data_IF_753853180304
#
_entry.id   IF_753853180304
#
_cell.length_a   1.000
_cell.length_b   1.000
_cell.length_c   1.000
_cell.angle_alpha   90.00
_cell.angle_beta   90.00
_cell.angle_gamma   90.00
#
_symmetry.space_group_name_H-M   'P 1'
#
loop_
_entity.id
_entity.type
_entity.pdbx_description
1 polymer ?
#
# COMPACT_ATOMS: atom_id res chain seq x y z
N UNK A 1 6.25 10.49 8.77
CA UNK A 1 5.51 9.17 8.37
C UNK A 1 5.74 8.85 7.47
N UNK A 2 6.50 7.96 6.96
CA UNK A 2 6.53 6.93 5.62
C UNK A 2 5.73 6.08 5.92
N UNK A 3 5.43 4.97 4.51
CA UNK A 3 4.75 4.25 4.41
C UNK A 3 5.02 3.72 2.76
N UNK A 4 6.19 2.22 2.99
CA UNK A 4 5.92 1.80 2.08
C UNK A 4 5.59 0.23 1.68
N UNK A 5 4.65 0.68 0.52
CA UNK A 5 4.39 -1.06 0.26
C UNK A 5 5.05 -2.17 -0.32
N UNK A 6 5.94 -3.22 0.02
CA UNK A 6 6.61 -4.07 -1.00
C UNK A 6 4.77 -5.21 -1.33
N UNK A 7 4.75 -5.29 -2.27
CA UNK A 7 4.33 -6.09 -3.02
C UNK A 7 4.95 -7.13 -3.80
N UNK A 8 4.45 -8.45 -4.05
CA UNK A 8 5.07 -9.78 -4.70
C UNK A 8 4.60 -9.17 -6.30
N UNK A 9 5.60 -9.34 -7.58
CA UNK A 9 5.62 -8.53 -8.16
C UNK A 9 4.72 -9.62 -9.13
N UNK A 10 4.75 -11.10 -8.97
CA UNK A 10 3.98 -12.15 -9.22
C UNK A 10 2.86 -11.82 -9.58
N UNK A 11 1.81 -11.24 -8.27
CA UNK A 11 0.67 -11.33 -8.70
C UNK A 11 -0.09 -10.24 -9.71
N UNK A 12 0.92 -9.73 -9.83
CA UNK A 12 0.55 -8.46 -10.93
C UNK A 12 1.21 -8.77 -12.27
N UNK A 13 1.88 -9.65 -12.59
CA UNK A 13 2.80 -9.91 -13.69
C UNK A 13 1.36 -9.80 -15.01
N UNK A 14 2.03 -9.09 -15.45
CA UNK A 14 1.12 -9.22 -16.79
C UNK A 14 -0.26 -7.89 -16.97
N UNK A 15 -0.26 -7.23 -15.89
CA UNK A 15 -0.44 -5.76 -15.67
C UNK A 15 0.42 -4.99 -15.65
N UNK A 16 -0.04 -4.47 -17.14
CA UNK A 16 1.18 -2.77 -17.26
C UNK A 16 0.35 -1.52 -16.65
N UNK A 17 1.00 -0.81 -16.06
CA UNK A 17 1.53 0.25 -15.13
C UNK A 17 0.67 -0.11 -13.94
N UNK A 18 1.19 -1.58 -13.14
CA UNK A 18 0.72 -1.75 -12.14
C UNK A 18 1.35 -0.94 -10.82
N UNK A 19 2.33 -0.86 -10.93
CA UNK A 19 3.05 -0.03 -10.07
C UNK A 19 2.06 1.41 -9.84
N UNK A 20 2.18 2.04 -11.15
CA UNK A 20 1.11 3.31 -11.27
C UNK A 20 -0.17 3.37 -9.97
N UNK A 21 -0.80 2.24 -10.59
CA UNK A 21 -1.84 2.34 -10.13
C UNK A 21 -2.02 1.83 -8.33
N UNK A 22 -1.39 0.76 -8.40
CA UNK A 22 -1.50 0.57 -6.89
C UNK A 22 -0.30 1.61 -5.91
N UNK A 23 0.62 2.57 -6.70
CA UNK A 23 1.12 3.59 -5.91
C UNK A 23 -0.24 4.84 -5.66
N UNK A 24 -1.08 4.92 -6.71
CA UNK A 24 -2.15 5.97 -6.72
C UNK A 24 -3.13 6.12 -5.72
N UNK A 25 -3.67 4.52 -5.67
CA UNK A 25 -4.71 4.21 -4.39
C UNK A 25 -4.34 4.18 -3.64
N UNK A 26 -2.88 3.68 -2.81
CA UNK A 26 -2.89 3.44 -2.00
C UNK A 26 -2.03 4.87 -1.23
N UNK A 27 -1.49 5.51 -2.01
CA UNK A 27 -1.67 7.26 -1.97
C UNK A 27 -2.73 8.03 -1.06
N UNK A 28 -3.66 8.00 -2.17
CA UNK A 28 -5.53 8.38 -1.86
C UNK A 28 -5.81 8.26 -0.54
N UNK A 29 -5.42 6.55 -0.42
CA UNK A 29 -6.29 6.23 0.94
C UNK A 29 -5.65 6.35 2.53
N UNK A 30 -3.79 6.72 2.42
CA UNK A 30 -3.09 6.53 3.19
C UNK A 30 -2.81 8.39 3.50
N UNK A 31 -3.41 9.18 2.30
CA UNK A 31 -3.64 10.62 2.94
C UNK A 31 -4.62 10.82 3.31
N UNK A 32 -5.73 10.19 3.08
CA UNK A 32 -7.27 10.51 3.92
C UNK A 32 -6.86 10.54 5.29
N UNK A 33 -5.93 9.43 5.78
CA UNK A 33 -5.55 8.98 7.38
C UNK A 33 -4.53 10.05 7.73
N UNK A 34 -3.71 9.94 6.80
CA UNK A 34 -2.39 10.84 7.09
C UNK A 34 -1.80 11.83 5.96
N UNK A 35 -2.32 13.24 5.89
CA UNK A 35 -2.20 13.75 4.79
C UNK A 35 -0.94 13.80 4.57
N UNK A 36 0.16 13.72 5.41
CA UNK A 36 1.71 14.51 5.14
C UNK A 36 2.44 13.32 5.63
N UNK A 37 1.68 12.04 4.84
CA UNK A 37 2.31 10.66 5.07
C UNK A 37 3.53 10.56 3.62
N UNK A 38 4.55 10.27 3.81
CA UNK A 38 5.30 9.72 2.86
C UNK A 38 5.04 8.37 1.86
N UNK A 39 4.63 8.32 0.95
CA UNK A 39 4.11 6.86 0.57
C UNK A 39 4.99 6.23 -0.66
N UNK A 40 5.26 5.24 -0.83
CA UNK A 40 5.83 4.13 -1.76
C UNK A 40 5.62 2.99 -2.15
N UNK A 41 5.45 2.74 -2.83
CA UNK A 41 5.48 1.24 -3.54
C UNK A 41 7.04 0.52 -4.15
N UNK A 42 7.02 -0.49 -3.86
CA UNK A 42 8.39 -1.46 -4.12
C UNK A 42 7.95 -3.06 -4.88
N UNK A 43 8.01 -3.15 -6.19
CA UNK A 43 8.14 -4.38 -6.51
C UNK A 43 8.74 -5.77 -6.22
N UNK A 44 8.54 -6.36 -5.62
CA UNK A 44 9.63 -7.75 -4.59
C UNK A 44 9.04 -8.69 -4.67
N UNK A 45 9.95 -10.02 -4.49
CA UNK A 45 9.36 -10.79 -3.92
C UNK A 45 8.41 -11.17 -2.27
N UNK A 46 7.28 -10.96 -2.35
CA UNK A 46 6.73 -11.03 -1.13
C UNK A 46 6.08 -9.93 -0.90
N UNK A 47 5.26 -10.20 0.12
CA UNK A 47 4.40 -8.99 0.61
C UNK A 47 4.65 -8.28 2.11
N UNK A 48 5.06 -7.02 2.40
CA UNK A 48 5.56 -6.42 3.34
C UNK A 48 5.15 -4.78 3.63
N UNK A 49 4.41 -4.66 5.11
CA UNK A 49 4.38 -2.63 4.89
C UNK A 49 5.24 -2.77 5.70
N UNK A 50 5.92 -1.39 5.36
CA UNK A 50 7.28 -1.04 6.13
C UNK A 50 7.03 0.67 6.37
N UNK A 51 6.92 0.93 8.10
CA UNK A 51 6.45 2.59 8.08
C UNK A 51 7.08 2.62 9.33
N UNK A 52 7.51 3.52 9.78
CA UNK A 52 7.63 4.33 11.27
C UNK A 52 6.64 4.82 11.91
N UNK A 53 5.63 4.52 11.81
CA UNK A 53 4.15 4.50 12.26
C UNK A 53 4.32 3.82 13.70
N UNK A 54 3.52 4.77 14.64
CA UNK A 54 3.39 3.69 16.09
C UNK A 54 2.29 3.12 15.73
N UNK A 55 2.60 1.79 16.76
CA UNK A 55 1.87 0.19 16.79
C UNK A 55 0.51 0.84 16.32
N UNK A 56 -0.63 1.44 17.41
CA UNK A 56 -1.75 1.70 16.60
C UNK A 56 -1.90 2.45 15.47
N UNK A 57 -0.97 2.86 14.82
CA UNK A 57 -1.16 3.64 13.50
C UNK A 57 -1.16 2.66 12.23
N UNK A 58 -0.02 1.78 12.81
CA UNK A 58 0.06 0.41 11.93
C UNK A 58 -1.02 0.06 11.78
N UNK A 59 -1.75 -0.42 12.75
CA UNK A 59 -2.69 -1.28 13.34
C UNK A 59 -3.84 -0.63 11.93
N UNK A 60 -4.02 1.14 11.77
CA UNK A 60 -4.73 1.54 11.32
C UNK A 60 -4.90 1.40 9.32
N UNK A 61 -3.26 1.47 9.05
CA UNK A 61 -2.61 1.43 7.68
C UNK A 61 -2.77 -0.29 7.43
N UNK A 62 -2.59 -1.15 7.98
CA UNK A 62 -2.88 -2.72 7.72
C UNK A 62 -4.55 -3.21 7.86
N UNK A 63 -5.23 -2.31 8.38
CA UNK A 63 -6.90 -2.35 8.50
C UNK A 63 -6.94 -1.89 6.58
N UNK A 64 -6.64 -0.69 6.52
CA UNK A 64 -7.26 0.36 5.64
C UNK A 64 -6.50 -0.58 4.04
N UNK A 65 -5.82 -1.17 4.35
CA UNK A 65 -4.56 -2.15 3.03
C UNK A 65 -5.47 -2.92 2.88
N UNK A 66 -6.08 -3.51 3.87
CA UNK A 66 -7.00 -5.06 3.45
C UNK A 66 -8.04 -4.90 3.12
N UNK A 67 -8.57 -3.78 3.47
CA UNK A 67 -10.28 -3.30 2.40
C UNK A 67 -9.62 -2.84 1.28
N UNK A 68 -8.65 -2.42 0.46
CA UNK A 68 -8.39 -1.93 -0.64
C UNK A 68 -7.96 -3.08 -1.62
N UNK A 69 -7.49 -4.33 -0.95
CA UNK A 69 -7.25 -5.42 -1.68
C UNK A 69 -8.52 -6.37 -1.76
N UNK A 70 -9.48 -6.44 -0.68
CA UNK A 70 -11.03 -7.13 -0.91
C UNK A 70 -11.72 -6.06 -1.63
N UNK A 71 -11.76 -4.41 -1.57
CA UNK A 71 -12.23 -3.83 -2.80
C UNK A 71 -11.85 -4.24 -4.29
N UNK A 72 -10.74 -4.45 -4.58
CA UNK A 72 -9.95 -4.69 -5.89
C UNK A 72 -10.73 -6.29 -6.29
N UNK A 73 -10.88 -6.88 -5.43
CA UNK A 73 -11.41 -8.56 -5.69
C UNK A 73 -12.90 -8.52 -6.30
N UNK A 74 -12.92 -7.40 -5.74
CA UNK A 74 -14.81 -7.24 -6.37
C UNK A 74 -15.60 -6.56 -7.99
#
# INVERSE_FOLDING_TARGET
>A
MFVELVYDKRNVEGLEGAREIIQAELTKRVHQIFPDAEVRVKPMQGNALNSDASKSDREKLNRMLGEMFEEADM
#
